data_IF_533239238684
#
_entry.id   IF_533239238684
#
_cell.length_a   1.000
_cell.length_b   1.000
_cell.length_c   1.000
_cell.angle_alpha   90.00
_cell.angle_beta   90.00
_cell.angle_gamma   90.00
#
_symmetry.space_group_name_H-M   'P 1'
#
loop_
_entity.id
_entity.type
_entity.pdbx_description
1 polymer ?
#
# COMPACT_ATOMS: atom_id res chain seq x y z
N UNK A 1 8.73 10.63 15.69
CA UNK A 1 9.61 9.57 16.32
C UNK A 1 8.43 8.41 16.54
N UNK A 2 8.99 7.03 16.21
CA UNK A 2 8.17 6.16 16.28
C UNK A 2 7.34 5.55 17.98
N UNK A 3 6.32 5.38 18.29
CA UNK A 3 5.70 5.70 19.65
C UNK A 3 6.08 4.37 20.32
N UNK A 4 6.57 3.45 19.58
CA UNK A 4 7.08 2.16 19.66
C UNK A 4 8.33 1.65 20.49
N UNK A 5 9.35 2.01 19.27
CA UNK A 5 10.95 2.10 19.25
C UNK A 5 11.77 3.05 19.67
N UNK A 6 10.75 4.05 20.33
CA UNK A 6 11.20 5.52 20.34
C UNK A 6 13.07 5.97 19.46
N UNK A 7 12.60 5.41 17.95
CA UNK A 7 13.84 6.06 17.27
C UNK A 7 12.87 6.56 16.12
N UNK A 8 13.64 7.17 15.15
CA UNK A 8 13.34 7.39 13.59
C UNK A 8 12.64 6.24 12.90
N UNK A 9 11.44 7.06 12.39
CA UNK A 9 10.59 5.97 11.77
C UNK A 9 11.29 5.46 10.77
N UNK A 10 10.86 3.89 10.60
CA UNK A 10 11.59 3.32 9.10
C UNK A 10 10.28 2.62 8.58
N UNK A 11 10.04 3.00 7.01
CA UNK A 11 8.67 2.51 6.46
C UNK A 11 7.15 3.05 7.21
N UNK A 12 7.42 4.37 7.24
CA UNK A 12 5.96 4.81 8.24
C UNK A 12 4.34 4.44 7.65
N UNK A 13 3.79 4.12 8.74
CA UNK A 13 2.83 3.04 8.17
C UNK A 13 1.59 4.15 9.26
N UNK A 14 0.08 4.62 8.70
CA UNK A 14 -0.78 4.99 9.85
C UNK A 14 -1.61 3.82 10.50
N UNK A 15 -1.85 3.80 11.86
CA UNK A 15 -3.04 2.91 12.31
C UNK A 15 -4.79 3.66 11.57
N UNK A 16 -5.03 2.20 10.74
CA UNK A 16 -6.56 2.88 10.20
C UNK A 16 -7.61 2.56 11.26
N UNK A 17 -8.25 3.01 11.97
CA UNK A 17 -8.63 4.59 10.97
C UNK A 17 -8.24 5.85 11.74
N UNK A 18 -7.44 5.33 13.13
CA UNK A 18 -6.75 6.76 14.11
C UNK A 18 -6.12 7.80 13.66
N UNK A 19 -5.37 7.21 12.31
CA UNK A 19 -3.76 8.24 11.60
C UNK A 19 -2.79 8.30 12.80
N UNK A 20 -2.73 7.67 13.66
CA UNK A 20 -1.14 7.65 14.37
C UNK A 20 -0.60 6.70 13.34
N UNK A 21 0.93 7.59 13.65
CA UNK A 21 2.26 6.56 12.63
C UNK A 21 3.02 6.15 13.36
N UNK A 22 3.33 4.86 13.09
CA UNK A 22 4.75 3.95 13.43
C UNK A 22 5.48 3.84 12.20
N UNK A 23 6.43 2.81 13.09
CA UNK A 23 7.23 2.24 11.90
C UNK A 23 6.65 0.77 11.62
N UNK A 24 6.67 0.27 10.37
CA UNK A 24 5.90 -0.81 9.64
C UNK A 24 5.70 -1.61 10.66
N UNK A 25 6.95 -2.17 10.51
CA UNK A 25 7.42 -3.59 11.69
C UNK A 25 7.04 -3.27 13.23
N UNK A 26 7.27 -2.24 13.55
CA UNK A 26 6.42 -1.83 14.96
C UNK A 26 5.34 -2.38 15.23
N UNK A 27 4.24 -1.48 13.94
CA UNK A 27 2.92 -1.61 14.35
C UNK A 27 2.18 -3.06 13.47
N UNK A 28 2.84 -3.41 12.94
CA UNK A 28 2.70 -4.92 12.72
C UNK A 28 3.12 -6.34 13.83
N UNK A 29 4.45 -5.87 14.06
CA UNK A 29 4.38 -6.59 15.56
C UNK A 29 3.04 -6.56 16.53
N UNK A 30 3.22 -4.63 16.94
CA UNK A 30 1.99 -4.91 17.65
C UNK A 30 0.33 -5.56 17.27
N UNK A 31 0.17 -5.34 16.39
CA UNK A 31 -0.90 -6.01 15.73
C UNK A 31 -1.42 -7.02 15.95
N UNK A 32 -0.10 -7.87 15.26
CA UNK A 32 0.09 -9.73 15.42
C UNK A 32 -0.14 -10.00 16.30
N UNK A 33 -0.41 -9.65 17.65
CA UNK A 33 -0.60 -9.81 19.37
C UNK A 33 -1.86 -9.94 19.14
N UNK A 34 -2.85 -9.73 19.07
CA UNK A 34 -4.32 -9.64 18.61
C UNK A 34 -4.73 -9.24 17.23
N UNK A 35 -4.42 -10.34 16.23
CA UNK A 35 -5.24 -10.13 15.28
C UNK A 35 -6.77 -10.36 15.29
N UNK A 36 -7.68 -10.49 16.04
CA UNK A 36 -9.10 -10.67 16.06
C UNK A 36 -9.45 -9.04 16.53
N UNK A 37 -9.02 -8.14 17.47
CA UNK A 37 -9.18 -7.14 17.84
C UNK A 37 -8.24 -6.31 17.76
N UNK A 38 -7.28 -6.15 16.39
CA UNK A 38 -6.36 -5.13 16.26
C UNK A 38 -6.56 -3.69 16.96
N UNK A 39 -5.22 -3.17 17.84
CA UNK A 39 -5.73 -1.72 18.28
C UNK A 39 -4.82 -0.79 18.11
N UNK A 40 -4.66 0.09 17.83
CA UNK A 40 -3.75 1.06 18.46
C UNK A 40 -3.16 1.74 18.90
N UNK A 41 -1.36 1.12 19.19
CA UNK A 41 -0.44 1.10 20.05
C UNK A 41 -0.46 2.61 20.93
N UNK A 42 -1.08 3.78 20.37
CA UNK A 42 -0.76 5.10 20.54
C UNK A 42 -1.83 5.27 21.30
N UNK A 43 -3.16 5.43 21.12
CA UNK A 43 -4.55 5.87 21.39
C UNK A 43 -5.79 4.45 21.32
N UNK A 44 -5.21 3.44 21.19
CA UNK A 44 -6.09 2.41 21.80
C UNK A 44 -7.11 2.04 21.17
N UNK A 45 -7.33 3.16 20.00
CA UNK A 45 -8.58 2.88 19.05
C UNK A 45 -8.81 1.77 18.56
N UNK A 46 -9.78 1.08 18.44
CA UNK A 46 -10.13 0.12 17.16
C UNK A 46 -9.52 -0.19 15.99
N UNK A 47 -8.45 -0.83 15.31
CA UNK A 47 -8.47 -0.24 13.76
C UNK A 47 -8.89 -1.50 13.25
N UNK A 48 -9.01 -1.38 11.74
CA UNK A 48 -9.84 -1.99 10.62
C UNK A 48 -8.87 -3.58 10.48
N UNK A 49 -10.10 -4.59 10.31
CA UNK A 49 -9.52 -5.93 10.89
C UNK A 49 -8.73 -6.81 9.33
N UNK A 50 -9.43 -5.82 8.38
CA UNK A 50 -8.93 -6.41 7.16
C UNK A 50 -7.42 -5.51 6.78
N UNK A 51 -7.46 -3.95 6.98
CA UNK A 51 -6.17 -3.38 6.10
C UNK A 51 -5.89 -2.13 7.87
N UNK A 52 -5.35 -2.74 8.42
CA UNK A 52 -5.23 -2.05 10.25
C UNK A 52 -4.58 -0.65 10.08
N UNK A 53 -3.06 -1.46 8.31
CA UNK A 53 -2.00 -0.34 8.88
C UNK A 53 -2.27 0.31 7.10
N UNK A 54 -1.87 1.61 6.41
CA UNK A 54 -1.63 2.52 5.78
C UNK A 54 -0.40 2.91 5.71
N UNK A 55 -0.03 2.82 4.24
CA UNK A 55 1.65 3.13 3.98
C UNK A 55 1.43 4.87 4.52
N UNK A 56 2.36 5.82 4.86
CA UNK A 56 2.10 7.22 5.32
C UNK A 56 3.28 7.50 4.10
N UNK A 57 3.48 7.85 3.03
CA UNK A 57 4.41 8.37 1.62
C UNK A 57 5.02 9.88 2.25
N UNK A 58 4.03 10.78 2.81
CA UNK A 58 4.22 12.20 3.00
C UNK A 58 5.41 11.86 4.44
N UNK A 59 5.10 11.45 5.16
CA UNK A 59 5.55 10.94 6.47
C UNK A 59 7.32 10.11 6.22
N UNK A 60 7.09 9.71 5.23
CA UNK A 60 8.38 8.71 5.12
C UNK A 60 9.72 9.58 4.24
N UNK A 61 9.07 10.01 3.36
CA UNK A 61 9.60 11.36 2.34
C UNK A 61 10.36 12.73 3.52
N UNK A 62 9.51 13.08 4.31
CA UNK A 62 9.93 13.60 5.51
C UNK A 62 11.49 13.10 6.13
N UNK A 63 10.75 12.25 6.41
CA UNK A 63 12.05 10.86 7.21
C UNK A 63 13.18 11.40 6.63
N UNK A 64 13.30 10.62 5.36
CA UNK A 64 14.63 10.42 4.41
C UNK A 64 14.74 11.29 4.04
N UNK A 65 14.10 12.84 4.00
CA UNK A 65 15.11 13.91 4.22
C UNK A 65 15.24 14.43 5.21
N UNK A 66 15.22 14.01 6.36
CA UNK A 66 15.75 14.75 7.78
C UNK A 66 16.71 13.34 7.70
N UNK A 67 16.97 11.88 7.61
CA UNK A 67 18.38 11.69 7.63
C UNK A 67 19.47 12.53 6.78
N UNK A 68 19.20 12.60 5.64
CA UNK A 68 20.02 13.18 4.30
C UNK A 68 20.62 14.30 4.86
N UNK A 69 19.79 15.30 5.71
CA UNK A 69 20.16 16.25 6.81
C UNK A 69 21.08 16.50 7.51
N UNK A 70 20.88 15.50 8.61
CA UNK A 70 21.41 14.66 9.64
C UNK A 70 23.02 14.18 8.88
N UNK A 71 23.22 13.52 7.91
CA UNK A 71 24.70 13.10 6.93
C UNK A 71 25.32 14.80 6.50
N UNK A 72 24.56 15.61 6.26
CA UNK A 72 25.13 16.64 5.31
C UNK A 72 25.61 17.59 6.74
N UNK A 73 24.60 17.59 8.17
CA UNK A 73 25.23 18.56 8.74
C UNK A 73 26.75 17.91 10.01
N UNK A 74 26.99 17.11 9.19
CA UNK A 74 28.42 16.43 9.95
C UNK A 74 28.12 15.53 11.33
N UNK A 75 27.09 14.65 11.34
CA UNK A 75 27.11 13.90 12.37
C UNK A 75 27.59 12.32 12.07
N UNK A 76 28.72 12.00 12.71
CA UNK A 76 29.28 10.80 12.04
C UNK A 76 28.71 9.53 12.43
N UNK A 77 27.35 9.30 13.00
CA UNK A 77 26.46 8.16 13.25
C UNK A 77 25.53 8.33 11.96
N UNK A 78 24.99 9.09 11.04
CA UNK A 78 24.34 9.16 10.51
C UNK A 78 25.13 9.69 8.77
N UNK A 79 25.91 9.43 8.81
CA UNK A 79 26.97 9.26 7.72
C UNK A 79 27.05 7.99 7.29
N UNK A 80 27.46 7.73 5.85
CA UNK A 80 27.70 6.32 4.90
C UNK A 80 28.37 4.97 5.71
N UNK A 81 29.12 5.08 6.71
CA UNK A 81 29.74 4.16 7.60
C UNK A 81 29.17 4.35 9.28
N UNK A 82 28.07 5.39 9.28
CA UNK A 82 27.58 5.93 10.19
C UNK A 82 26.63 4.23 11.01
N UNK A 83 26.75 3.88 12.32
CA UNK A 83 26.24 2.42 12.42
C UNK A 83 24.89 2.95 12.95
N UNK A 84 24.10 4.25 12.70
CA UNK A 84 22.51 4.65 12.91
C UNK A 84 22.15 4.43 11.22
N UNK A 85 22.80 4.72 10.29
CA UNK A 85 22.45 4.61 9.26
C UNK A 85 22.16 3.01 8.88
N UNK A 86 23.20 2.39 9.15
CA UNK A 86 23.44 0.95 8.69
C UNK A 86 22.04 0.38 9.46
N UNK A 87 21.99 0.76 10.93
CA UNK A 87 20.71 0.07 11.54
C UNK A 87 19.59 0.54 10.67
N UNK A 88 19.04 1.44 10.53
CA UNK A 88 17.86 2.06 9.92
C UNK A 88 17.50 1.58 8.51
N UNK A 89 18.57 1.46 7.76
CA UNK A 89 18.98 0.53 6.06
C UNK A 89 18.28 -1.27 6.53
N UNK A 90 19.25 -1.36 7.12
CA UNK A 90 18.44 -3.08 7.86
C UNK A 90 17.39 -3.36 8.38
N UNK A 91 16.48 -2.21 9.18
CA UNK A 91 15.18 -2.33 9.41
C UNK A 91 14.09 -2.23 8.30
N UNK A 92 14.53 -1.33 7.10
CA UNK A 92 13.84 -0.92 6.19
C UNK A 92 13.74 -2.05 5.06
N UNK A 93 15.44 -2.78 5.06
CA UNK A 93 15.30 -3.81 4.60
C UNK A 93 14.04 -5.15 4.86
N UNK A 94 14.81 -5.20 6.17
CA UNK A 94 13.28 -5.91 6.73
C UNK A 94 11.93 -5.90 6.81
N UNK A 95 12.03 -4.75 6.65
CA UNK A 95 10.76 -4.68 6.42
C UNK A 95 9.94 -4.97 4.91
N UNK A 96 10.85 -4.57 3.99
CA UNK A 96 10.86 -4.47 2.59
C UNK A 96 10.62 -5.81 2.05
N UNK A 97 11.18 -6.89 3.13
CA UNK A 97 10.87 -8.33 2.55
C UNK A 97 9.83 -9.09 3.15
N UNK A 98 9.26 -8.34 4.25
CA UNK A 98 8.02 -9.04 5.22
C UNK A 98 7.11 -8.60 4.40
N UNK A 99 7.09 -7.32 3.91
CA UNK A 99 6.02 -6.48 3.26
C UNK A 99 5.64 -7.49 1.48
N UNK A 100 6.88 -7.11 1.06
CA UNK A 100 6.76 -8.28 -0.27
C UNK A 100 6.21 -9.57 -0.21
N UNK A 101 6.64 -10.08 1.38
CA UNK A 101 6.39 -11.79 1.35
C UNK A 101 4.66 -11.70 1.83
N UNK A 102 3.94 -10.72 2.38
CA UNK A 102 2.93 -10.21 2.95
C UNK A 102 1.29 -10.25 1.33
N UNK A 103 2.38 -9.54 0.65
CA UNK A 103 2.20 -9.11 -0.59
C UNK A 103 1.14 -10.19 -1.60
N UNK A 104 2.07 -11.27 -1.30
CA UNK A 104 2.74 -12.81 -1.96
C UNK A 104 0.73 -13.42 -1.87
N UNK A 105 1.31 -13.78 -0.34
CA UNK A 105 0.36 -13.97 0.55
C UNK A 105 -0.86 -13.94 -0.02
N UNK A 106 -1.44 -12.46 0.18
CA UNK A 106 -2.53 -11.35 -0.49
C UNK A 106 -3.19 -11.88 -1.40
N UNK A 107 -2.21 -11.92 -2.61
CA UNK A 107 -2.77 -12.47 -3.75
C UNK A 107 -2.67 -14.10 -3.85
N UNK A 108 -2.13 -14.54 -3.74
CA UNK A 108 -2.45 -15.87 -3.35
C UNK A 108 -3.69 -16.71 -2.63
N UNK A 109 -3.83 -15.51 -1.69
CA UNK A 109 -5.36 -15.77 -1.55
C UNK A 109 -6.22 -15.85 -1.88
N UNK A 110 -6.35 -14.56 -2.35
CA UNK A 110 -6.77 -13.88 -3.55
C UNK A 110 -7.48 -14.18 -4.74
N UNK A 111 -6.83 -15.03 -5.23
CA UNK A 111 -6.98 -16.27 -6.80
C UNK A 111 -7.43 -17.51 -5.74
N UNK A 112 -7.14 -18.21 -5.17
CA UNK A 112 -7.77 -19.26 -4.20
C UNK A 112 -9.32 -18.81 -4.47
N UNK A 113 -9.56 -18.22 -3.35
CA UNK A 113 -10.90 -17.58 -3.59
C UNK A 113 -11.76 -17.31 -4.80
N UNK A 114 -11.09 -16.70 -5.87
CA UNK A 114 -11.24 -16.36 -7.07
C UNK A 114 -11.89 -17.78 -8.08
N UNK A 115 -10.98 -19.04 -7.38
CA UNK A 115 -10.92 -19.98 -7.96
C UNK A 115 -12.34 -20.85 -7.78
N UNK A 116 -12.49 -20.77 -6.30
CA UNK A 116 -13.71 -20.98 -5.71
C UNK A 116 -15.16 -20.89 -5.92
N UNK A 117 -15.17 -19.44 -6.21
CA UNK A 117 -15.78 -18.99 -6.83
C UNK A 117 -16.47 -19.27 -8.29
N UNK A 118 -15.93 -19.60 -9.35
CA UNK A 118 -15.88 -19.87 -10.47
C UNK A 118 -15.97 -22.02 -10.40
N UNK A 119 -15.83 -22.12 -9.70
CA UNK A 119 -16.03 -23.81 -9.70
C UNK A 119 -17.47 -24.08 -8.85
N UNK A 120 -18.11 -23.01 -7.86
CA UNK A 120 -19.37 -23.48 -7.90
C UNK A 120 -20.41 -23.31 -8.90
N UNK A 121 -20.43 -22.36 -9.94
CA UNK A 121 -20.95 -22.12 -10.85
C UNK A 121 -21.03 -23.28 -11.87
N UNK A 122 -21.25 -24.27 -12.03
CA UNK A 122 -21.55 -25.52 -12.96
C UNK A 122 -22.89 -25.89 -12.74
N UNK A 123 -23.64 -25.27 -12.56
CA UNK A 123 -25.19 -25.72 -12.40
C UNK A 123 -25.12 -25.48 -14.03
N UNK A 124 -25.36 -27.10 -14.08
CA UNK A 124 -25.68 -27.33 -15.75
C UNK A 124 -26.98 -27.23 -16.37
N UNK A 125 -27.37 -26.06 -16.38
CA UNK A 125 -28.58 -25.66 -16.59
C UNK A 125 -28.94 -26.42 -18.30
N UNK A 126 -29.52 -27.62 -18.45
CA UNK A 126 -29.50 -28.71 -19.45
C UNK A 126 -30.97 -27.61 -19.91
N UNK A 127 -30.41 -26.81 -21.02
CA UNK A 127 -32.15 -26.09 -21.70
C UNK A 127 -32.66 -27.24 -22.03
N UNK A 128 -34.08 -26.89 -22.35
CA UNK A 128 -35.05 -27.79 -22.90
C UNK A 128 -35.01 -28.03 -24.08
N UNK A 129 -34.90 -29.19 -24.80
CA UNK A 129 -34.70 -29.18 -26.11
C UNK A 129 -36.02 -28.62 -27.11
N UNK A 130 -36.00 -27.41 -27.43
CA UNK A 130 -36.63 -26.69 -27.68
C UNK A 130 -36.78 -26.81 -29.91
N UNK A 131 -37.52 -27.28 -30.34
CA UNK A 131 -37.28 -27.78 -32.00
C UNK A 131 -37.00 -26.41 -32.43
N UNK A 132 -36.49 -26.60 -33.75
CA UNK A 132 -35.51 -25.43 -34.29
C UNK A 132 -37.35 -24.61 -35.42
N UNK A 133 -37.71 -23.79 -34.72
CA UNK A 133 -38.55 -22.95 -35.95
C UNK A 133 -37.52 -21.60 -36.01
N UNK A 134 -37.02 -21.22 -37.30
CA UNK A 134 -36.79 -20.55 -38.21
C UNK A 134 -36.26 -19.09 -37.32
N UNK A 135 -35.08 -18.58 -38.41
CA UNK A 135 -34.50 -17.00 -38.53
C UNK A 135 -34.88 -16.10 -37.50
N UNK A 136 -33.91 -15.31 -38.22
CA UNK A 136 -34.11 -13.32 -38.31
C UNK A 136 -34.10 -12.99 -36.87
N UNK A 137 -32.64 -12.29 -36.53
CA UNK A 137 -32.32 -10.91 -37.00
C UNK A 137 -30.73 -10.88 -36.74
N UNK A 138 -30.03 -10.54 -37.26
CA UNK A 138 -28.93 -9.68 -36.93
C UNK A 138 -29.09 -8.92 -35.38
N UNK A 139 -27.92 -8.31 -34.93
CA UNK A 139 -27.19 -7.37 -34.87
C UNK A 139 -25.89 -7.10 -34.29
N UNK A 140 -25.26 -6.61 -34.56
CA UNK A 140 -23.89 -6.39 -34.02
C UNK A 140 -24.03 -5.55 -33.11
N UNK A 141 -23.23 -5.96 -32.17
CA UNK A 141 -22.57 -4.90 -30.87
C UNK A 141 -20.79 -5.35 -30.65
N UNK A 142 -19.78 -5.53 -31.50
CA UNK A 142 -18.51 -5.86 -31.16
C UNK A 142 -18.06 -4.36 -29.94
N UNK A 143 -18.19 -4.56 -28.63
CA UNK A 143 -17.65 -3.59 -27.39
C UNK A 143 -16.43 -4.30 -27.51
N UNK A 144 -15.22 -3.55 -28.40
CA UNK A 144 -13.82 -3.12 -28.56
C UNK A 144 -13.27 -2.37 -27.05
N UNK A 145 -13.33 -2.73 -25.97
CA UNK A 145 -13.12 -1.85 -24.86
C UNK A 145 -11.32 -0.98 -25.46
N UNK A 146 -11.70 -0.27 -26.44
CA UNK A 146 -10.47 1.27 -26.56
C UNK A 146 -9.84 1.41 -25.55
N UNK A 147 -8.96 1.32 -24.64
CA UNK A 147 -8.09 2.01 -24.02
C UNK A 147 -7.88 3.26 -24.09
N UNK A 148 -8.01 4.49 -24.29
CA UNK A 148 -7.62 5.78 -24.33
C UNK A 148 -6.59 6.05 -24.05
N UNK A 149 -5.71 6.00 -24.95
CA UNK A 149 -4.25 6.14 -24.80
C UNK A 149 -4.14 7.44 -24.39
N UNK A 150 -4.03 7.66 -22.75
CA UNK A 150 -3.74 9.70 -22.11
C UNK A 150 -2.48 10.23 -23.17
N UNK A 151 -3.32 11.15 -23.72
CA UNK A 151 -1.76 11.95 -24.77
C UNK A 151 -1.59 12.89 -23.71
N UNK A 152 -0.06 12.64 -23.45
CA UNK A 152 0.80 13.72 -22.90
C UNK A 152 0.47 15.36 -22.64
N UNK A 153 -0.66 15.31 -22.02
CA UNK A 153 -0.18 16.92 -21.68
C UNK A 153 0.73 17.70 -21.49
N UNK A 154 1.17 17.92 -21.82
CA UNK A 154 1.95 19.09 -21.71
C UNK A 154 2.35 19.96 -20.55
N UNK A 155 3.56 19.69 -20.11
CA UNK A 155 4.37 20.54 -18.69
C UNK A 155 4.17 21.63 -19.11
N UNK A 156 3.29 22.30 -18.00
CA UNK A 156 3.18 23.87 -17.67
C UNK A 156 3.93 23.94 -16.72
N UNK A 157 5.28 24.71 -17.00
CA UNK A 157 6.38 25.57 -16.48
C UNK A 157 6.03 26.45 -15.30
N UNK A 158 5.21 25.63 -14.47
CA UNK A 158 4.74 26.90 -12.88
C UNK A 158 6.55 27.60 -12.82
N UNK A 159 6.30 29.08 -13.33
CA UNK A 159 7.51 29.65 -13.16
C UNK A 159 7.31 30.40 -11.58
N UNK A 160 8.38 30.12 -10.74
CA UNK A 160 8.36 30.65 -9.32
C UNK A 160 7.54 32.75 -9.00
N UNK A 161 6.75 32.60 -8.97
CA UNK A 161 6.31 33.73 -8.42
C UNK A 161 7.65 34.48 -7.51
N UNK A 162 7.81 35.60 -7.90
CA UNK A 162 8.58 36.48 -6.67
C UNK A 162 8.13 36.62 -5.67
N UNK A 163 8.17 36.45 -4.73
CA UNK A 163 7.21 37.66 -3.35
C UNK A 163 8.50 38.84 -3.15
N UNK A 164 7.60 40.16 -3.44
CA UNK A 164 8.40 40.58 -2.97
C UNK A 164 8.70 41.12 -1.25
N UNK A 165 9.68 41.19 -0.52
CA UNK A 165 9.80 41.38 0.35
C UNK A 165 9.47 42.34 0.84
N UNK A 166 8.59 43.30 1.63
CA UNK A 166 8.23 44.40 2.31
C UNK A 166 9.11 44.59 3.33
#
# INVERSE_FOLDING_TARGET
MCPICFDIMVAAHLCNPCGHSCCGECAQGWISQNKASPACAVCRAALSTTKPLLLNYSLDAVVQQYIRALAVSGRSEWQEKGDRLAEWRKRHDKWRRIAQANALMGKAKENAHRRRRYQGAIVSYVPPVYEPLGSYYDDDDDDEDEDPTYEDDEIVEIFPRRVLRR
#
